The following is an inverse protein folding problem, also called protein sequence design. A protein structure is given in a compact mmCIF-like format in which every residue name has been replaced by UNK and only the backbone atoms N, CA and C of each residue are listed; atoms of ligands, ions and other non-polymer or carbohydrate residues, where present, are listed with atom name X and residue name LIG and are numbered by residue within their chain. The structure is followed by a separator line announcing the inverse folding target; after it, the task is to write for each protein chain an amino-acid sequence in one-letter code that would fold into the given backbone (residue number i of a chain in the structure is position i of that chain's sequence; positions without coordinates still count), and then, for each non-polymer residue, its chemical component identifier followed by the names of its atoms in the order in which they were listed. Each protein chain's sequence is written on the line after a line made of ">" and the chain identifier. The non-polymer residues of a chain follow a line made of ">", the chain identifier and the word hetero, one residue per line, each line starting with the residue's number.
data_IF_222697340775
#
_entry.id   IF_222697340775
#
_cell.length_a   1.000
_cell.length_b   1.000
_cell.length_c   1.000
_cell.angle_alpha   90.00
_cell.angle_beta   90.00
_cell.angle_gamma   90.00
#
_symmetry.space_group_name_H-M   'P 1'
#
loop_
_entity.id
_entity.type
_entity.pdbx_description
1 polymer ?
#
# COMPACT_ATOMS: atom_id res chain seq x y z
N UNK A 1 -7.57 0.03 -27.66
CA UNK A 1 -6.20 -0.02 -27.80
C UNK A 1 -5.09 0.17 -27.17
N UNK A 2 -5.51 2.08 -27.29
CA UNK A 2 -4.38 3.23 -26.88
C UNK A 2 -4.47 2.65 -25.07
N UNK A 3 -5.27 2.37 -24.05
CA UNK A 3 -5.66 2.45 -22.89
C UNK A 3 -4.64 1.20 -22.47
N UNK A 4 -4.04 0.10 -23.05
CA UNK A 4 -3.81 -1.04 -22.34
C UNK A 4 -2.49 -1.38 -22.97
N UNK A 5 -1.69 -0.69 -23.93
CA UNK A 5 -1.08 -0.50 -24.83
C UNK A 5 -0.87 -1.97 -25.73
N UNK A 6 -2.09 -2.45 -26.18
CA UNK A 6 -2.34 -3.24 -27.15
C UNK A 6 -2.77 -3.28 -28.25
N UNK A 7 -2.44 -4.17 -29.09
CA UNK A 7 -2.88 -4.00 -30.78
C UNK A 7 -4.67 -4.12 -30.63
N UNK A 8 -5.20 -3.69 -31.25
CA UNK A 8 -6.28 -4.17 -31.81
C UNK A 8 -6.95 -5.42 -32.43
N UNK A 9 -5.72 -6.11 -32.71
CA UNK A 9 -5.96 -7.21 -33.24
C UNK A 9 -5.87 -8.19 -32.05
N UNK A 10 -5.20 -8.06 -31.33
CA UNK A 10 -4.98 -8.83 -29.96
C UNK A 10 -5.83 -8.42 -28.95
N UNK A 11 -6.65 -7.41 -28.99
CA UNK A 11 -8.09 -7.03 -28.20
C UNK A 11 -9.44 -8.05 -28.69
N UNK A 12 -9.49 -7.88 -30.09
CA UNK A 12 -10.48 -8.83 -30.55
C UNK A 12 -10.50 -10.07 -30.07
N UNK A 13 -8.60 -10.13 -30.49
CA UNK A 13 -8.69 -11.93 -29.97
C UNK A 13 -9.12 -12.61 -28.44
N UNK A 14 -8.82 -11.72 -27.71
CA UNK A 14 -8.96 -12.13 -26.21
C UNK A 14 -10.79 -11.92 -25.79
N UNK A 15 -11.22 -10.61 -27.10
CA UNK A 15 -12.90 -10.90 -26.86
C UNK A 15 -13.38 -12.29 -27.07
N UNK A 16 -12.80 -12.65 -28.50
CA UNK A 16 -13.05 -13.76 -28.70
C UNK A 16 -13.11 -15.19 -28.12
N UNK A 17 -11.48 -15.06 -27.34
CA UNK A 17 -11.89 -16.62 -26.12
C UNK A 17 -12.46 -15.79 -25.28
N UNK A 18 -12.88 -15.18 -24.81
CA UNK A 18 -13.91 -15.04 -23.82
C UNK A 18 -15.06 -15.19 -24.68
N UNK A 19 -15.88 -15.41 -25.38
CA UNK A 19 -17.06 -15.89 -26.03
C UNK A 19 -17.20 -17.09 -26.40
N UNK A 20 -15.93 -17.78 -26.54
CA UNK A 20 -15.77 -19.10 -26.57
C UNK A 20 -15.91 -19.60 -25.27
N UNK A 21 -15.23 -19.17 -24.47
CA UNK A 21 -15.16 -19.63 -22.76
C UNK A 21 -16.55 -19.67 -22.43
N UNK A 22 -17.11 -18.20 -22.04
CA UNK A 22 -18.68 -18.14 -21.82
C UNK A 22 -19.73 -18.74 -22.61
N UNK A 23 -19.37 -19.11 -23.82
CA UNK A 23 -20.26 -19.86 -25.13
C UNK A 23 -20.96 -18.77 -25.23
N UNK A 24 -21.41 -17.68 -25.24
CA UNK A 24 -22.16 -16.59 -25.63
C UNK A 24 -21.13 -15.34 -26.40
N UNK A 25 -22.58 -14.92 -26.97
CA UNK A 25 -21.64 -13.38 -27.40
C UNK A 25 -21.71 -11.92 -26.33
N UNK A 26 -20.63 -11.49 -26.17
CA UNK A 26 -20.23 -10.46 -25.26
C UNK A 26 -20.87 -9.00 -26.19
N UNK A 27 -20.66 -9.30 -27.78
CA UNK A 27 -20.34 -7.67 -28.08
C UNK A 27 -20.97 -8.20 -29.68
N UNK A 28 -22.15 -7.32 -29.48
CA UNK A 28 -22.42 -7.07 -31.25
C UNK A 28 -21.85 -5.89 -32.02
N UNK A 29 -20.96 -6.81 -33.15
CA UNK A 29 -20.47 -5.94 -34.26
C UNK A 29 -21.05 -5.52 -35.43
N UNK A 30 -21.50 -4.40 -35.71
CA UNK A 30 -21.67 -4.25 -36.99
C UNK A 30 -21.07 -2.91 -37.60
N UNK A 31 -21.50 -2.75 -38.84
CA UNK A 31 -20.20 -2.11 -39.65
C UNK A 31 -20.34 -0.34 -38.79
N UNK A 32 -21.73 0.33 -38.22
CA UNK A 32 -21.94 1.57 -37.97
C UNK A 32 -21.87 1.58 -36.36
N UNK A 33 -21.85 0.46 -35.67
CA UNK A 33 -22.02 0.24 -33.91
C UNK A 33 -21.62 -0.85 -33.46
N UNK A 34 -20.81 -0.75 -32.39
CA UNK A 34 -20.16 -2.00 -31.32
C UNK A 34 -21.30 -1.64 -30.36
N UNK A 35 -22.13 -2.43 -30.34
CA UNK A 35 -22.70 -2.69 -28.30
C UNK A 35 -22.55 -3.97 -27.74
N UNK A 36 -22.27 -3.63 -26.62
CA UNK A 36 -22.32 -4.79 -25.62
C UNK A 36 -23.65 -5.40 -25.05
N UNK A 37 -23.85 -6.96 -25.14
CA UNK A 37 -25.20 -7.31 -25.02
C UNK A 37 -24.95 -7.36 -23.36
N UNK A 38 -26.31 -8.26 -22.93
CA UNK A 38 -26.89 -8.46 -21.63
C UNK A 38 -25.81 -9.19 -20.80
N UNK A 39 -25.41 -10.56 -21.35
CA UNK A 39 -24.19 -10.81 -20.90
C UNK A 39 -23.19 -10.54 -21.22
N UNK A 40 -22.52 -9.44 -21.98
CA UNK A 40 -21.78 -8.55 -22.10
C UNK A 40 -21.48 -7.75 -20.62
N UNK A 41 -22.44 -6.92 -20.57
CA UNK A 41 -22.57 -6.12 -19.35
C UNK A 41 -22.36 -7.23 -17.83
N UNK A 42 -23.12 -8.41 -17.94
CA UNK A 42 -22.97 -9.62 -16.84
C UNK A 42 -21.72 -9.66 -16.23
N UNK A 43 -20.77 -10.10 -17.11
CA UNK A 43 -19.60 -10.51 -17.30
C UNK A 43 -18.61 -8.99 -17.45
N UNK A 44 -18.93 -8.00 -17.67
CA UNK A 44 -18.11 -6.53 -17.12
C UNK A 44 -18.40 -6.56 -15.64
N UNK A 45 -19.35 -6.73 -14.92
CA UNK A 45 -19.68 -6.49 -13.62
C UNK A 45 -18.94 -7.27 -13.15
N UNK A 46 -19.20 -8.44 -13.55
CA UNK A 46 -18.21 -9.30 -12.68
C UNK A 46 -16.69 -9.85 -12.58
N UNK A 47 -16.38 -9.17 -13.63
CA UNK A 47 -15.16 -8.98 -13.84
C UNK A 47 -14.33 -8.05 -12.86
N UNK A 48 -14.84 -6.69 -12.78
CA UNK A 48 -14.75 -5.75 -12.10
C UNK A 48 -14.32 -6.29 -10.77
N UNK A 49 -15.45 -7.05 -10.06
CA UNK A 49 -15.53 -8.06 -9.18
C UNK A 49 -14.03 -8.46 -8.39
N UNK A 50 -13.89 -9.63 -9.89
CA UNK A 50 -13.11 -10.37 -9.66
C UNK A 50 -11.71 -9.23 -9.94
N UNK A 51 -11.59 -8.69 -9.98
CA UNK A 51 -9.91 -7.81 -10.36
C UNK A 51 -10.02 -6.93 -8.79
N UNK A 52 -10.73 -7.00 -8.78
CA UNK A 52 -10.53 -5.85 -7.32
C UNK A 52 -10.14 -6.96 -6.15
N UNK A 53 -11.28 -7.93 -5.99
CA UNK A 53 -11.39 -8.91 -5.03
C UNK A 53 -9.36 -9.32 -5.08
N UNK A 54 -8.96 -9.82 -6.48
CA UNK A 54 -7.21 -9.98 -6.63
C UNK A 54 -6.43 -8.87 -5.81
N UNK A 55 -6.58 -7.80 -6.06
CA UNK A 55 -5.73 -6.58 -5.78
C UNK A 55 -5.73 -6.37 -4.26
N UNK A 56 -6.90 -6.56 -3.80
CA UNK A 56 -7.12 -6.91 -2.09
C UNK A 56 -6.44 -8.07 -1.93
N UNK A 57 -6.33 -9.43 -2.47
CA UNK A 57 -5.58 -10.34 -1.91
C UNK A 57 -4.43 -9.81 -1.83
N UNK A 58 -3.84 -9.69 -2.80
CA UNK A 58 -2.53 -9.02 -2.82
C UNK A 58 -1.71 -7.87 -1.67
N UNK A 59 -3.09 -6.92 -1.46
CA UNK A 59 -3.03 -5.84 -0.65
C UNK A 59 -2.92 -6.84 0.78
N UNK A 60 -4.04 -7.90 1.03
CA UNK A 60 -3.71 -8.85 2.65
C UNK A 60 -2.84 -8.94 2.74
N UNK A 61 -1.88 -9.52 1.43
CA UNK A 61 -0.81 -10.82 2.09
C UNK A 61 0.46 -9.75 2.05
N UNK A 62 0.11 -8.57 1.47
CA UNK A 62 1.32 -7.54 1.14
C UNK A 62 1.82 -7.01 2.74
N UNK A 63 0.72 -6.63 3.34
CA UNK A 63 -0.01 -6.00 4.34
C UNK A 63 0.67 -7.07 5.67
N UNK A 64 0.16 -8.32 5.73
CA UNK A 64 0.03 -9.27 6.20
C UNK A 64 1.93 -10.09 6.46
N UNK A 65 2.80 -9.41 5.26
CA UNK A 65 3.79 -9.76 5.39
C UNK A 65 4.48 -8.82 6.00
N UNK A 66 4.29 -7.36 5.79
CA UNK A 66 4.97 -6.09 5.85
C UNK A 66 4.60 -5.73 7.04
N UNK A 67 3.24 -5.96 8.04
CA UNK A 67 2.99 -5.55 9.46
C UNK A 67 4.29 -5.13 10.35
N UNK A 68 4.66 -4.05 10.39
CA UNK A 68 5.77 -3.45 10.93
C UNK A 68 5.11 -3.96 12.22
N UNK A 69 5.23 -4.65 13.59
CA UNK A 69 5.44 -5.11 14.68
C UNK A 69 6.22 -5.09 15.61
N UNK A 70 6.39 -5.17 17.13
CA UNK A 70 7.35 -4.96 17.51
C UNK A 70 7.56 -3.83 18.61
N UNK A 71 8.46 -3.85 19.15
CA UNK A 71 8.73 -2.94 20.36
C UNK A 71 9.20 -2.27 19.51
N UNK A 72 9.73 -0.81 19.56
CA UNK A 72 10.27 0.26 18.98
C UNK A 72 10.84 1.81 20.35
N UNK A 73 12.01 1.76 20.33
CA UNK A 73 12.44 2.54 21.83
C UNK A 73 13.24 3.77 20.91
N UNK A 74 12.42 4.98 21.00
CA UNK A 74 13.24 6.32 20.79
C UNK A 74 13.66 7.17 21.69
N UNK A 75 14.80 7.41 21.28
CA UNK A 75 15.51 8.44 22.31
C UNK A 75 15.13 9.92 22.07
N UNK A 76 14.86 10.47 22.94
CA UNK A 76 14.60 12.35 22.09
C UNK A 76 15.45 13.77 23.21
N UNK A 77 16.16 14.08 22.68
CA UNK A 77 16.50 15.59 23.46
C UNK A 77 15.43 16.30 23.58
N UNK A 78 15.49 16.88 25.02
CA UNK A 78 14.39 17.63 25.34
C UNK A 78 13.46 18.16 24.43
N UNK A 79 14.29 19.21 23.67
CA UNK A 79 13.45 19.74 22.39
C UNK A 79 12.45 18.94 21.95
N UNK A 80 13.32 18.39 21.13
CA UNK A 80 12.13 17.50 20.14
C UNK A 80 11.77 16.71 20.43
N UNK A 81 11.70 16.19 21.86
CA UNK A 81 10.38 15.04 22.77
C UNK A 81 9.23 16.19 22.97
N UNK A 82 9.71 17.46 23.23
CA UNK A 82 8.35 18.15 23.87
C UNK A 82 7.66 18.83 22.58
N UNK A 83 8.57 19.17 21.26
CA UNK A 83 7.98 20.40 20.11
C UNK A 83 7.83 19.35 18.83
N UNK A 84 8.81 18.50 18.59
CA UNK A 84 8.92 17.02 17.48
C UNK A 84 8.03 16.31 17.29
N UNK A 85 8.58 15.23 18.34
CA UNK A 85 8.26 14.09 18.73
C UNK A 85 6.62 13.63 18.67
N UNK A 86 5.98 14.46 19.39
CA UNK A 86 4.68 14.34 19.40
C UNK A 86 3.59 14.41 18.26
N UNK A 87 3.94 14.89 17.24
CA UNK A 87 3.45 14.84 15.45
C UNK A 87 3.99 13.79 15.16
N UNK A 88 5.45 13.38 14.95
CA UNK A 88 5.83 12.27 14.24
C UNK A 88 5.17 11.53 14.64
N UNK A 89 5.10 11.36 16.25
CA UNK A 89 4.44 9.70 17.21
C UNK A 89 3.02 9.72 16.49
N UNK A 90 2.45 10.66 16.41
CA UNK A 90 0.35 10.17 15.76
C UNK A 90 0.91 10.18 14.40
N UNK A 91 1.54 10.35 12.95
CA UNK A 91 1.38 9.95 12.43
C UNK A 91 1.83 8.57 11.96
N UNK A 92 2.98 8.14 13.29
CA UNK A 92 3.60 7.15 13.19
C UNK A 92 2.76 5.88 13.69
N UNK A 93 1.87 6.48 14.53
CA UNK A 93 0.82 5.24 15.31
C UNK A 93 -0.22 5.30 14.37
N UNK A 94 -0.42 6.07 13.42
CA UNK A 94 -1.67 5.56 12.22
C UNK A 94 -1.28 4.83 10.99
N UNK A 95 0.13 5.07 10.73
CA UNK A 95 0.61 4.15 9.86
C UNK A 95 1.29 2.54 10.04
N UNK A 96 1.12 2.47 11.67
CA UNK A 96 1.76 1.24 11.88
C UNK A 96 1.39 1.13 12.92
N UNK A 97 0.20 0.85 13.73
CA UNK A 97 -0.38 0.60 14.98
C UNK A 97 -0.51 -0.52 16.13
N UNK A 98 0.28 -1.16 14.89
CA UNK A 98 0.99 -2.69 15.80
C UNK A 98 2.17 -2.19 16.09
N UNK A 99 3.26 -1.17 15.89
CA UNK A 99 4.41 -0.75 16.78
C UNK A 99 4.20 -0.58 18.01
N UNK A 100 4.68 -1.49 19.55
CA UNK A 100 4.78 -0.48 21.10
C UNK A 100 5.60 0.22 20.29
N UNK A 101 5.78 1.61 21.02
CA UNK A 101 6.39 2.70 20.82
C UNK A 101 6.90 3.29 22.56
N UNK A 102 8.40 2.65 23.19
CA UNK A 102 8.65 3.83 24.14
C UNK A 102 9.64 4.89 23.62
N UNK A 103 9.14 5.70 24.71
CA UNK A 103 10.09 7.41 24.22
C UNK A 103 11.07 7.53 25.72
N UNK A 104 12.13 7.83 25.49
CA UNK A 104 13.08 7.99 26.70
C UNK A 104 13.09 9.76 26.20
N UNK A 105 13.18 10.61 27.14
CA UNK A 105 13.21 11.84 26.87
C UNK A 105 14.79 12.38 28.17
N UNK A 106 15.51 13.18 27.62
CA UNK A 106 17.18 13.42 27.85
C UNK A 106 17.85 14.47 27.82
N UNK A 107 19.07 14.79 27.85
CA UNK A 107 19.82 15.93 27.39
C UNK A 107 20.32 14.89 26.30
N UNK A 108 21.11 15.68 25.36
CA UNK A 108 21.56 15.12 23.69
C UNK A 108 23.30 14.15 24.44
N UNK A 109 23.87 14.52 25.11
CA UNK A 109 24.63 13.15 25.67
C UNK A 109 24.23 12.38 25.94
N UNK A 110 23.06 11.78 27.07
CA UNK A 110 22.80 10.96 27.23
C UNK A 110 21.57 10.19 26.35
N UNK A 111 21.35 10.68 25.49
CA UNK A 111 20.62 10.16 24.35
C UNK A 111 21.67 9.49 23.30
N UNK A 112 22.72 10.35 22.69
CA UNK A 112 23.79 9.78 22.32
C UNK A 112 24.63 8.74 22.57
N UNK A 113 24.52 8.28 23.99
CA UNK A 113 24.78 7.15 24.87
C UNK A 113 24.49 6.28 25.12
N UNK A 114 22.90 6.27 25.25
CA UNK A 114 21.55 5.25 25.41
C UNK A 114 22.13 4.68 23.91
N UNK A 115 21.82 5.28 22.66
CA UNK A 115 22.35 4.93 21.38
C UNK A 115 23.61 3.92 21.42
N UNK A 116 24.55 4.50 21.65
CA UNK A 116 25.97 3.54 21.92
C UNK A 116 25.56 2.44 22.40
N UNK A 117 25.00 2.27 23.50
CA UNK A 117 25.05 1.66 24.77
C UNK A 117 23.31 0.38 24.16
N UNK A 118 22.93 0.80 22.83
CA UNK A 118 21.68 -0.21 22.16
C UNK A 118 20.92 -0.28 23.69
N UNK A 119 20.60 0.98 24.48
CA UNK A 119 19.40 1.55 25.27
C UNK A 119 18.10 1.90 24.48
N UNK A 120 18.45 2.38 23.49
CA UNK A 120 17.41 2.91 22.30
C UNK A 120 17.74 2.18 20.65
N UNK A 121 16.75 2.39 20.14
CA UNK A 121 16.92 1.98 18.51
C UNK A 121 17.38 3.30 17.66
N UNK A 122 16.49 4.22 18.27
CA UNK A 122 16.78 5.73 17.88
C UNK A 122 17.17 6.73 18.32
N UNK A 123 18.61 7.70 18.08
CA UNK A 123 18.11 8.83 19.37
C UNK A 123 17.73 10.26 18.19
N UNK A 124 17.23 11.13 18.36
CA UNK A 124 16.34 12.19 18.13
C UNK A 124 17.22 13.63 18.81
N UNK A 125 18.02 13.92 18.22
CA UNK A 125 18.79 15.30 19.16
C UNK A 125 19.31 16.90 18.22
N UNK A 126 19.23 17.71 19.03
CA UNK A 126 19.43 18.99 18.20
C UNK A 126 20.99 19.13 18.71
N UNK A 127 21.71 19.13 17.75
CA UNK A 127 23.25 19.66 17.30
C UNK A 127 24.33 18.64 17.15
N UNK A 128 25.45 18.39 17.23
CA UNK A 128 26.55 17.42 16.81
C UNK A 128 26.77 17.02 18.34
N UNK A 129 27.18 15.46 18.21
CA UNK A 129 27.79 14.72 19.36
C UNK A 129 29.06 13.91 18.92
N UNK A 130 29.83 14.31 19.92
CA UNK A 130 31.46 13.77 19.36
C UNK A 130 31.49 12.22 20.13
#
# INVERSE_FOLDING_TARGET
>A
AQKLRISQPSVSLHIKNLEQEFQTVLLNRSPKQLTVTPTGDMLYHRSKQIIRLYEQAKQDIYEHHHLARGKLTIGASFTIGEYVLPQILAEFHQLYPHVDIEVVIDNTEAIARHVRLFHVDIGLIEGQTN
#
